data_IF_517627082981
#
_entry.id   IF_517627082981
#
_cell.length_a   1.000
_cell.length_b   1.000
_cell.length_c   1.000
_cell.angle_alpha   90.00
_cell.angle_beta   90.00
_cell.angle_gamma   90.00
#
_symmetry.space_group_name_H-M   'P 1'
#
loop_
_entity.id
_entity.type
_entity.pdbx_description
1 polymer ?
#
# COMPACT_ATOMS: atom_id res chain seq x y z
N UNK A 1 44.06 -2.96 6.76
CA UNK A 1 42.93 -3.19 5.63
C UNK A 1 41.56 -2.95 6.08
N UNK A 2 40.70 -2.94 7.15
CA UNK A 2 39.42 -2.62 7.41
C UNK A 2 38.93 -1.33 6.98
N UNK A 3 40.50 -0.53 7.25
CA UNK A 3 39.74 1.44 6.89
C UNK A 3 39.23 1.27 5.24
N UNK A 4 40.25 0.60 4.59
CA UNK A 4 40.10 0.63 2.95
C UNK A 4 38.76 0.12 2.65
N UNK A 5 38.02 -1.11 3.02
CA UNK A 5 36.82 -1.35 2.77
C UNK A 5 35.66 -0.66 2.84
N UNK A 6 35.78 -0.55 4.29
CA UNK A 6 34.68 0.87 4.40
C UNK A 6 34.71 2.12 3.75
N UNK A 7 36.10 2.50 3.35
CA UNK A 7 36.22 3.58 2.61
C UNK A 7 35.27 4.14 1.00
N UNK A 8 35.84 2.40 0.71
CA UNK A 8 35.33 1.52 -1.04
C UNK A 8 33.72 1.74 -0.63
N UNK A 9 32.89 1.37 0.33
CA UNK A 9 31.96 1.38 0.27
C UNK A 9 31.43 2.41 0.61
N UNK A 10 31.63 3.41 1.56
CA UNK A 10 30.96 4.87 1.01
C UNK A 10 31.51 5.29 0.29
N UNK A 11 32.46 5.53 -0.73
CA UNK A 11 32.51 5.50 -2.11
C UNK A 11 31.47 5.76 -3.14
N UNK A 12 30.88 3.95 -2.99
CA UNK A 12 30.33 3.11 -3.84
C UNK A 12 28.36 3.65 -3.51
N UNK A 13 28.37 4.08 -2.16
CA UNK A 13 26.81 4.53 -1.55
C UNK A 13 26.49 5.95 -2.38
N UNK A 14 27.94 6.77 -2.20
CA UNK A 14 27.39 7.96 -2.31
C UNK A 14 27.38 8.23 -4.39
N UNK A 15 28.40 7.23 -4.70
CA UNK A 15 28.20 7.21 -6.67
C UNK A 15 26.97 6.57 -7.10
N UNK A 16 26.21 6.09 -5.96
CA UNK A 16 25.00 5.55 -6.41
C UNK A 16 23.45 6.74 -6.26
N UNK A 17 24.04 7.19 -4.68
CA UNK A 17 22.88 8.35 -4.74
C UNK A 17 23.01 10.15 -5.66
N UNK A 18 24.71 9.58 -6.09
CA UNK A 18 24.59 11.04 -7.34
C UNK A 18 24.44 10.66 -8.51
N UNK A 19 24.25 8.95 -8.70
CA UNK A 19 23.67 9.15 -9.80
C UNK A 19 21.91 8.75 -10.10
N UNK A 20 21.61 8.40 -9.33
CA UNK A 20 19.73 8.46 -8.83
C UNK A 20 19.82 10.17 -9.40
N UNK A 21 20.15 10.63 -8.41
CA UNK A 21 19.69 12.21 -8.44
C UNK A 21 20.19 12.63 -9.93
N UNK A 22 20.95 12.55 -10.56
CA UNK A 22 21.67 13.16 -11.52
C UNK A 22 20.74 12.45 -12.64
N UNK A 23 20.52 11.16 -12.53
CA UNK A 23 19.18 10.76 -13.71
C UNK A 23 18.17 11.49 -13.09
N UNK A 24 17.27 11.45 -12.24
CA UNK A 24 16.55 12.50 -12.20
C UNK A 24 16.56 13.87 -13.01
N UNK A 25 17.31 14.67 -12.19
CA UNK A 25 17.82 15.98 -12.50
C UNK A 25 17.68 16.06 -13.86
N UNK A 26 18.48 15.26 -14.71
CA UNK A 26 18.59 14.98 -16.16
C UNK A 26 16.93 14.76 -16.75
N UNK A 27 16.06 13.77 -16.15
CA UNK A 27 15.06 12.97 -16.72
C UNK A 27 14.16 14.53 -16.89
N UNK A 28 14.01 15.41 -15.52
CA UNK A 28 13.15 16.13 -15.42
C UNK A 28 13.56 17.32 -15.92
N UNK A 29 14.71 17.53 -16.54
CA UNK A 29 15.26 18.88 -17.50
C UNK A 29 14.87 18.72 -19.03
N UNK A 30 14.87 17.10 -19.18
CA UNK A 30 14.74 17.24 -20.37
C UNK A 30 12.95 17.22 -20.95
N UNK A 31 12.68 16.64 -20.11
CA UNK A 31 11.14 16.38 -20.19
C UNK A 31 10.61 17.68 -20.06
N UNK A 32 11.06 19.14 -18.96
CA UNK A 32 10.37 20.62 -19.35
C UNK A 32 11.23 21.03 -20.72
N UNK A 33 11.86 20.97 -21.03
CA UNK A 33 12.91 21.38 -22.52
C UNK A 33 11.69 20.48 -23.58
N UNK A 34 11.39 19.70 -23.73
CA UNK A 34 10.53 18.72 -24.80
C UNK A 34 9.01 19.41 -24.34
N UNK A 35 8.75 19.71 -23.26
CA UNK A 35 7.37 20.41 -23.14
C UNK A 35 7.44 22.09 -23.28
N UNK A 36 8.25 22.61 -23.70
CA UNK A 36 8.58 24.04 -23.98
C UNK A 36 9.06 24.13 -25.46
N UNK A 37 9.72 23.07 -25.90
CA UNK A 37 10.04 23.16 -27.53
C UNK A 37 8.52 22.79 -28.34
N UNK A 38 7.42 21.81 -27.97
CA UNK A 38 6.40 21.07 -28.22
C UNK A 38 5.27 20.94 -27.06
N UNK A 39 4.33 22.29 -26.98
CA UNK A 39 3.45 22.50 -26.20
C UNK A 39 2.43 21.24 -26.34
N UNK A 40 2.14 20.87 -27.47
CA UNK A 40 1.02 19.88 -27.92
C UNK A 40 1.57 18.35 -27.92
N UNK A 41 2.86 18.47 -27.98
CA UNK A 41 3.41 16.92 -27.90
C UNK A 41 2.69 16.04 -26.75
N UNK A 42 2.18 16.22 -25.59
CA UNK A 42 1.48 15.88 -24.64
C UNK A 42 0.49 14.85 -25.06
N UNK A 43 -0.08 15.62 -25.96
CA UNK A 43 -1.56 14.92 -26.49
C UNK A 43 -1.74 14.08 -27.73
N UNK A 44 -0.47 14.10 -27.98
CA UNK A 44 -0.24 12.93 -29.56
C UNK A 44 -0.35 11.40 -28.41
N UNK A 45 -0.65 10.52 -28.83
CA UNK A 45 -0.79 9.14 -28.59
C UNK A 45 0.50 8.44 -28.52
N UNK A 46 1.52 8.52 -29.25
CA UNK A 46 2.76 7.88 -29.93
C UNK A 46 3.29 8.40 -28.56
N UNK A 47 3.36 9.87 -28.20
CA UNK A 47 4.07 10.37 -27.36
C UNK A 47 3.36 9.82 -25.48
N UNK A 48 2.64 9.57 -25.81
CA UNK A 48 1.48 9.45 -24.41
C UNK A 48 2.16 7.77 -24.07
N UNK A 49 2.47 6.71 -25.03
CA UNK A 49 3.02 5.21 -25.04
C UNK A 49 4.04 5.45 -24.80
N UNK A 50 4.94 6.34 -25.27
CA UNK A 50 6.27 6.77 -24.94
C UNK A 50 6.72 6.91 -23.56
N UNK A 51 5.50 8.01 -22.81
CA UNK A 51 6.05 8.33 -21.67
C UNK A 51 5.56 6.92 -20.54
N UNK A 52 4.60 6.31 -20.93
CA UNK A 52 4.27 5.13 -19.89
C UNK A 52 5.53 3.95 -20.10
N UNK A 53 6.03 3.61 -21.24
CA UNK A 53 7.44 3.00 -21.45
C UNK A 53 8.43 3.35 -20.46
N UNK A 54 8.91 4.76 -20.50
CA UNK A 54 9.68 5.70 -19.90
C UNK A 54 9.34 5.40 -17.89
N UNK A 55 8.48 5.48 -17.79
CA UNK A 55 7.81 5.26 -16.03
C UNK A 55 8.53 3.65 -15.91
N UNK A 56 7.56 2.97 -16.86
CA UNK A 56 8.39 1.26 -16.71
C UNK A 56 10.02 1.13 -16.59
N UNK A 57 10.56 1.86 -17.66
CA UNK A 57 12.06 2.02 -17.66
C UNK A 57 12.57 2.59 -15.92
N UNK A 58 11.91 3.61 -15.94
CA UNK A 58 12.50 4.65 -14.67
C UNK A 58 12.67 3.80 -13.49
N UNK A 59 11.46 3.33 -13.31
CA UNK A 59 10.83 2.38 -12.12
C UNK A 59 12.05 1.01 -12.63
N UNK A 60 12.17 0.28 -13.67
CA UNK A 60 13.67 -0.43 -13.71
C UNK A 60 15.27 0.38 -12.79
N UNK A 61 15.30 1.25 -13.86
CA UNK A 61 16.54 1.67 -13.54
C UNK A 61 17.00 2.50 -11.93
N UNK A 62 15.59 2.55 -11.57
CA UNK A 62 15.72 3.18 -9.08
C UNK A 62 15.92 1.87 -8.71
N UNK A 63 15.27 0.93 -9.43
CA UNK A 63 14.75 -0.62 -8.44
C UNK A 63 16.30 -1.30 -8.45
N UNK A 64 17.12 -0.69 -9.75
CA UNK A 64 18.59 -1.60 -9.62
C UNK A 64 19.37 -0.67 -9.09
N UNK A 65 19.39 0.26 -8.94
CA UNK A 65 20.22 1.51 -8.65
C UNK A 65 19.82 1.63 -6.67
N UNK A 66 18.97 1.67 -6.28
CA UNK A 66 18.43 2.09 -5.07
C UNK A 66 18.65 1.35 -3.85
N UNK A 67 19.22 -0.52 -4.14
CA UNK A 67 19.39 -1.62 -2.79
C UNK A 67 20.98 -0.91 -2.43
N UNK A 68 21.45 -0.55 -3.49
CA UNK A 68 22.94 0.40 -2.89
C UNK A 68 22.89 1.75 -2.03
N UNK A 69 21.87 2.57 -1.98
CA UNK A 69 21.74 3.59 -1.27
C UNK A 69 20.77 3.24 -0.04
N UNK A 70 20.66 3.54 1.23
CA UNK A 70 20.43 3.47 2.31
C UNK A 70 18.35 3.84 2.35
N UNK A 71 17.65 4.22 1.39
CA UNK A 71 16.61 4.53 0.73
C UNK A 71 16.34 3.63 -0.01
N UNK A 72 14.92 3.47 0.81
CA UNK A 72 13.54 2.23 0.33
C UNK A 72 13.54 2.25 -1.58
N UNK A 73 13.34 1.95 -2.63
CA UNK A 73 13.26 2.46 -4.09
C UNK A 73 11.80 3.15 -3.61
N UNK A 74 10.70 2.43 -3.29
CA UNK A 74 9.63 3.62 -3.64
C UNK A 74 9.58 5.16 -3.07
N UNK A 75 10.61 5.38 -2.24
CA UNK A 75 10.92 7.23 -1.92
C UNK A 75 11.54 7.47 -3.14
N UNK A 76 12.15 7.12 -3.55
CA UNK A 76 13.30 7.25 -5.19
C UNK A 76 12.21 7.56 -6.20
N UNK A 77 11.05 6.55 -6.41
CA UNK A 77 10.25 6.79 -7.15
C UNK A 77 8.84 7.73 -7.20
N UNK A 78 8.52 7.86 -6.13
CA UNK A 78 8.00 9.67 -5.67
C UNK A 78 8.58 10.47 -6.10
N UNK A 79 10.21 10.60 -5.88
CA UNK A 79 10.69 11.58 -6.00
C UNK A 79 10.71 11.81 -7.83
N UNK A 80 10.49 10.56 -8.16
CA UNK A 80 10.88 10.67 -9.93
C UNK A 80 9.64 11.22 -10.20
N UNK A 81 8.39 10.40 -9.52
CA UNK A 81 6.70 11.13 -10.14
C UNK A 81 6.87 12.48 -10.17
N UNK A 82 7.29 13.29 -8.92
CA UNK A 82 7.58 14.61 -8.43
C UNK A 82 8.68 15.59 -9.82
N UNK A 83 9.58 14.64 -9.90
CA UNK A 83 10.34 14.95 -11.11
C UNK A 83 9.89 14.98 -12.35
N UNK A 84 8.88 14.67 -12.99
CA UNK A 84 8.18 14.18 -13.83
C UNK A 84 6.82 15.05 -14.45
N UNK A 85 6.18 15.28 -13.44
CA UNK A 85 5.06 16.17 -13.42
C UNK A 85 4.68 16.49 -14.49
N UNK A 86 4.97 17.44 -14.94
CA UNK A 86 4.37 17.81 -16.56
C UNK A 86 4.18 17.14 -17.22
N UNK A 87 5.45 15.88 -17.45
CA UNK A 87 5.31 14.92 -18.52
C UNK A 87 3.99 14.07 -18.37
N UNK A 88 3.37 14.29 -16.94
CA UNK A 88 2.36 13.57 -16.82
C UNK A 88 0.88 14.16 -16.69
N UNK A 89 1.51 15.39 -17.06
CA UNK A 89 -0.51 15.75 -16.83
C UNK A 89 -1.39 15.38 -17.83
N UNK A 90 -1.03 14.90 -18.84
CA UNK A 90 -2.24 14.40 -19.82
C UNK A 90 -2.97 13.15 -19.23
N UNK A 91 -1.81 11.74 -18.13
CA UNK A 91 -2.15 11.08 -17.78
C UNK A 91 -3.27 11.27 -16.53
N UNK A 92 -2.22 12.35 -15.77
CA UNK A 92 -3.31 12.51 -14.46
C UNK A 92 -4.94 13.35 -15.22
N UNK A 93 -5.14 13.85 -15.84
CA UNK A 93 -6.42 14.11 -16.68
C UNK A 93 -7.53 13.45 -17.05
N UNK A 94 -7.00 12.08 -17.05
CA UNK A 94 -7.90 11.22 -18.11
C UNK A 94 -7.58 10.00 -16.63
N UNK A 95 -9.03 10.24 -15.74
CA UNK A 95 -9.12 10.14 -14.54
C UNK A 95 -9.26 8.54 -14.44
N UNK A 96 -10.56 8.31 -15.01
CA UNK A 96 -10.98 6.73 -15.38
C UNK A 96 -9.87 5.75 -16.24
N UNK A 97 -8.87 6.09 -16.81
CA UNK A 97 -7.60 5.24 -17.10
C UNK A 97 -7.23 4.98 -15.87
N UNK A 98 -6.53 5.77 -15.29
CA UNK A 98 -5.62 6.14 -13.60
C UNK A 98 -6.58 4.91 -13.20
N UNK A 99 -7.74 5.30 -12.81
CA UNK A 99 -8.13 4.19 -12.08
C UNK A 99 -8.08 2.28 -12.18
N UNK A 100 -8.54 2.57 -13.59
CA UNK A 100 -8.51 1.12 -13.60
C UNK A 100 -6.99 0.18 -13.99
N UNK A 101 -6.24 1.41 -14.32
CA UNK A 101 -4.78 0.90 -14.29
C UNK A 101 -4.46 0.72 -12.42
N UNK A 102 -4.71 1.49 -11.75
CA UNK A 102 -4.44 1.32 -10.04
C UNK A 102 -5.05 -0.09 -9.92
N UNK A 103 -6.51 0.07 -10.13
CA UNK A 103 -6.82 -1.42 -9.62
C UNK A 103 -6.41 -2.44 -10.10
N UNK A 104 -6.44 -2.74 -11.89
CA UNK A 104 -5.48 -3.76 -11.97
C UNK A 104 -4.00 -4.44 -11.24
N UNK A 105 -3.49 -3.19 -11.04
CA UNK A 105 -1.80 -3.52 -10.44
C UNK A 105 -2.26 -3.74 -8.91
N UNK A 106 -3.66 -3.12 -8.08
CA UNK A 106 -3.66 -3.85 -6.65
C UNK A 106 -4.17 -5.14 -6.90
N UNK A 107 -4.89 -5.76 -7.69
CA UNK A 107 -5.68 -6.97 -7.87
C UNK A 107 -4.44 -7.83 -7.87
N UNK A 108 -3.29 -7.42 -8.50
CA UNK A 108 -1.94 -8.36 -8.94
C UNK A 108 -0.94 -8.46 -7.39
N UNK A 109 -1.26 -7.36 -7.13
CA UNK A 109 -0.24 -7.67 -5.63
C UNK A 109 -1.04 -7.88 -4.77
N UNK A 110 -2.43 -7.62 -4.27
CA UNK A 110 -2.98 -8.88 -3.17
C UNK A 110 -3.19 -10.31 -3.72
N UNK A 111 -3.20 -10.18 -5.05
CA UNK A 111 -3.00 -11.83 -4.84
C UNK A 111 -1.76 -12.39 -4.38
N UNK A 112 -0.77 -11.61 -5.05
CA UNK A 112 0.62 -11.92 -4.52
C UNK A 112 0.52 -12.35 -2.97
N UNK A 113 0.33 -11.28 -2.22
CA UNK A 113 0.47 -10.65 -0.90
C UNK A 113 -0.44 -12.04 -0.33
N UNK A 114 -1.75 -13.06 -0.77
CA UNK A 114 -2.16 -13.92 -0.74
C UNK A 114 -1.46 -15.27 -0.50
N UNK A 115 -0.96 -15.39 -1.79
CA UNK A 115 0.10 -16.60 -2.24
C UNK A 115 1.08 -16.16 -1.08
N UNK A 116 1.86 -15.25 -0.62
CA UNK A 116 2.60 -15.38 0.66
C UNK A 116 2.23 -15.72 1.70
N UNK A 117 1.19 -15.51 2.18
CA UNK A 117 0.72 -16.35 3.22
C UNK A 117 0.83 -17.75 3.38
N UNK A 118 1.47 -18.62 3.97
CA UNK A 118 0.78 -20.15 4.48
C UNK A 118 -0.03 -20.57 5.12
N UNK A 119 -0.88 -20.75 4.38
CA UNK A 119 -2.55 -20.84 4.68
C UNK A 119 -2.51 -21.23 6.58
N UNK A 120 -1.71 -22.43 6.75
CA UNK A 120 -1.99 -23.43 7.76
C UNK A 120 -1.76 -23.10 9.10
N UNK A 121 -0.41 -22.12 8.72
CA UNK A 121 -0.10 -20.97 9.83
C UNK A 121 -0.82 -19.65 9.64
N UNK A 122 -1.58 -18.79 8.93
CA UNK A 122 -2.62 -18.09 9.16
C UNK A 122 -3.94 -18.75 9.63
N UNK A 123 -4.45 -20.13 9.43
CA UNK A 123 -5.68 -20.35 10.07
C UNK A 123 -5.22 -20.53 11.53
N UNK A 124 -3.89 -21.00 12.36
CA UNK A 124 -3.60 -20.58 13.59
C UNK A 124 -3.88 -19.81 14.12
N UNK A 125 -3.69 -18.64 14.05
CA UNK A 125 -3.26 -17.12 14.17
C UNK A 125 -4.48 -16.27 13.69
N UNK A 126 -5.59 -16.71 13.43
CA UNK A 126 -6.71 -16.30 12.62
C UNK A 126 -7.06 -15.13 13.36
N UNK A 127 -7.68 -15.23 14.48
CA UNK A 127 -8.20 -14.69 15.38
C UNK A 127 -7.67 -13.30 15.76
N UNK A 128 -6.39 -13.19 16.07
CA UNK A 128 -5.42 -12.42 16.41
C UNK A 128 -4.95 -11.43 15.43
N UNK A 129 -5.32 -12.21 13.83
CA UNK A 129 -4.81 -11.31 13.04
C UNK A 129 -5.78 -10.34 12.46
N UNK A 130 -6.92 -11.34 12.31
CA UNK A 130 -8.83 -11.06 12.21
C UNK A 130 -8.65 -9.72 13.03
N UNK A 131 -8.49 -9.54 14.51
CA UNK A 131 -8.51 -8.72 15.26
C UNK A 131 -8.01 -7.13 15.09
N UNK A 132 -6.29 -7.71 14.57
CA UNK A 132 -5.93 -5.91 14.11
C UNK A 132 -6.03 -5.68 13.00
N UNK A 133 -6.48 -6.63 11.84
CA UNK A 133 -6.77 -6.01 10.56
C UNK A 133 -8.05 -5.59 10.27
N UNK A 134 -9.23 -6.21 10.78
CA UNK A 134 -10.43 -5.65 10.47
C UNK A 134 -10.87 -4.30 11.54
N UNK A 135 -10.91 -5.32 12.67
CA UNK A 135 -11.15 -4.15 14.42
C UNK A 135 -9.71 -2.89 14.32
N UNK A 136 -8.29 -3.53 14.33
CA UNK A 136 -7.77 -2.15 14.25
C UNK A 136 -7.50 -1.65 13.61
N UNK A 137 -7.70 -1.81 11.76
CA UNK A 137 -8.20 -0.75 10.60
C UNK A 137 -9.23 0.55 11.15
N UNK A 138 -10.44 -0.32 11.44
CA UNK A 138 -11.68 0.82 12.32
C UNK A 138 -11.18 1.55 12.74
N UNK A 139 -10.76 0.83 13.95
CA UNK A 139 -9.93 1.94 15.47
C UNK A 139 -8.78 2.64 14.54
N UNK A 140 -7.78 2.83 14.05
CA UNK A 140 -7.09 3.55 13.43
C UNK A 140 -7.50 4.21 12.79
N UNK A 141 -8.70 4.17 11.77
CA UNK A 141 -9.26 5.19 11.11
C UNK A 141 -9.78 6.40 12.09
N UNK A 142 -11.05 5.77 12.83
CA UNK A 142 -11.18 6.28 13.88
C UNK A 142 -10.17 7.31 15.15
N UNK A 143 -9.62 6.93 15.79
CA UNK A 143 -8.47 7.24 16.11
C UNK A 143 -7.65 8.92 15.72
N UNK A 144 -7.08 8.26 14.39
CA UNK A 144 -6.41 9.27 13.44
C UNK A 144 -7.54 10.30 12.76
N UNK A 145 -8.31 9.96 12.47
CA UNK A 145 -9.46 10.97 12.00
C UNK A 145 -9.80 11.74 12.78
N UNK A 146 -9.88 11.27 14.28
CA UNK A 146 -10.07 12.01 15.22
C UNK A 146 -9.33 13.29 15.53
N UNK A 147 -7.80 12.67 15.95
CA UNK A 147 -6.68 13.46 15.96
C UNK A 147 -6.47 14.53 15.47
N UNK A 148 -6.63 14.55 13.62
CA UNK A 148 -6.01 14.92 12.32
C UNK A 148 -7.36 16.48 12.49
N UNK A 149 -8.54 16.10 12.62
CA UNK A 149 -9.67 16.77 12.93
C UNK A 149 -9.79 17.73 13.98
N UNK A 150 -9.11 17.32 15.07
CA UNK A 150 -8.92 18.34 16.34
C UNK A 150 -7.81 19.30 16.17
N UNK A 151 -6.75 19.03 15.23
CA UNK A 151 -5.15 19.41 14.75
C UNK A 151 -6.15 20.39 13.99
N UNK A 152 -6.76 19.88 13.17
CA UNK A 152 -7.25 20.76 12.10
C UNK A 152 -8.27 21.84 12.51
N UNK A 153 -8.50 21.79 13.48
CA UNK A 153 -9.93 22.46 14.01
C UNK A 153 -8.88 23.37 14.96
N UNK A 154 -8.25 23.05 15.56
CA UNK A 154 -7.07 23.83 16.71
C UNK A 154 -6.53 25.29 15.52
N UNK A 155 -6.22 24.45 14.33
CA UNK A 155 -5.66 25.93 13.38
C UNK A 155 -6.27 26.69 12.67
N UNK A 156 -7.61 26.27 12.30
CA UNK A 156 -8.79 27.44 11.80
C UNK A 156 -9.00 26.67 10.02
N UNK A 157 -8.26 25.37 9.95
CA UNK A 157 -8.35 25.33 8.82
C UNK A 157 -9.56 24.10 8.35
N UNK A 158 -10.11 24.35 9.26
CA UNK A 158 -11.72 23.21 8.48
C UNK A 158 -12.81 24.40 8.55
N UNK A 159 -13.06 24.68 6.54
CA UNK A 159 -13.86 25.51 6.45
C UNK A 159 -15.29 25.10 5.96
N UNK A 160 -15.54 23.48 5.42
CA UNK A 160 -16.46 23.05 5.18
C UNK A 160 -16.18 21.09 5.52
N UNK A 161 -17.11 20.72 4.89
CA UNK A 161 -17.50 19.28 5.53
C UNK A 161 -16.56 18.19 4.31
N UNK A 162 -16.10 19.40 3.46
CA UNK A 162 -15.67 18.28 2.42
C UNK A 162 -14.02 17.91 2.96
N UNK A 163 -13.78 18.96 3.57
CA UNK A 163 -12.43 18.99 4.56
C UNK A 163 -12.19 17.42 5.36
N UNK A 164 -13.61 17.28 6.57
CA UNK A 164 -13.87 16.10 7.24
C UNK A 164 -14.02 14.90 6.98
N UNK A 165 -14.35 14.78 6.04
CA UNK A 165 -14.63 13.63 4.72
C UNK A 165 -13.36 13.26 4.09
N UNK A 166 -12.70 14.29 3.87
CA UNK A 166 -11.24 13.82 3.28
C UNK A 166 -10.15 13.81 4.74
N UNK A 167 -10.50 14.06 5.50
CA UNK A 167 -9.68 13.63 6.85
C UNK A 167 -10.37 11.73 7.21
N UNK A 168 -11.55 11.90 7.42
CA UNK A 168 -12.01 10.24 7.64
C UNK A 168 -11.31 9.40 6.65
N UNK A 169 -11.71 9.60 4.79
CA UNK A 169 -11.76 8.77 3.79
C UNK A 169 -10.19 8.99 3.61
N UNK A 170 -9.08 9.41 4.09
CA UNK A 170 -7.73 9.61 4.53
C UNK A 170 -6.99 8.64 5.36
N UNK A 171 -7.83 8.73 6.36
CA UNK A 171 -7.53 7.92 7.55
C UNK A 171 -7.45 6.47 7.36
N UNK A 172 -8.73 6.09 6.79
CA UNK A 172 -9.24 4.82 6.37
C UNK A 172 -8.11 4.25 5.54
N UNK A 173 -8.18 4.96 4.14
CA UNK A 173 -7.25 4.66 3.06
C UNK A 173 -5.61 4.44 4.02
N UNK A 174 -5.23 5.28 4.72
CA UNK A 174 -4.04 4.78 5.31
C UNK A 174 -3.53 4.12 6.34
N UNK A 175 -4.76 3.10 6.55
CA UNK A 175 -4.97 2.76 7.83
C UNK A 175 -4.35 0.91 7.11
N UNK A 176 -4.21 0.63 5.84
CA UNK A 176 -3.45 -0.74 5.27
C UNK A 176 -1.87 -0.13 5.71
N UNK A 177 -0.95 -1.50 5.71
CA UNK A 177 0.41 -1.53 6.10
C UNK A 177 0.58 -2.62 4.87
N UNK A 178 1.83 -2.40 4.34
CA UNK A 178 2.53 -3.26 3.16
C UNK A 178 3.35 -4.12 3.60
N UNK A 179 2.88 -5.72 3.40
CA UNK A 179 3.25 -6.15 3.78
C UNK A 179 5.11 -6.92 2.85
N UNK A 180 5.01 -6.41 1.99
CA UNK A 180 5.95 -6.62 0.80
C UNK A 180 7.29 -5.27 1.15
N UNK A 181 6.96 -4.64 1.49
CA UNK A 181 7.90 -3.28 2.25
C UNK A 181 8.40 -3.78 3.34
N UNK A 182 7.21 -4.65 4.33
CA UNK A 182 7.92 -5.82 5.52
C UNK A 182 8.84 -6.60 5.30
N UNK A 183 8.80 -7.45 4.00
CA UNK A 183 8.96 -8.55 4.15
C UNK A 183 10.72 -8.78 4.32
N UNK A 184 11.67 -7.69 3.20
CA UNK A 184 12.83 -7.23 3.28
C UNK A 184 13.58 -6.83 4.53
N UNK A 185 13.30 -6.43 5.19
CA UNK A 185 13.63 -6.11 6.51
C UNK A 185 13.37 -7.72 7.46
N UNK A 186 12.66 -8.14 7.53
CA UNK A 186 11.46 -9.11 8.29
C UNK A 186 12.56 -10.66 7.74
N UNK A 187 13.36 -10.40 6.58
CA UNK A 187 13.85 -11.58 6.36
C UNK A 187 15.38 -11.84 6.63
N UNK A 188 16.16 -10.75 6.91
CA UNK A 188 17.28 -10.61 7.91
C UNK A 188 17.11 -10.51 8.94
N UNK A 189 16.45 -10.72 10.05
CA UNK A 189 16.06 -10.75 11.56
C UNK A 189 15.66 -12.06 11.95
N UNK A 190 16.64 -12.61 12.73
CA UNK A 190 16.28 -13.93 13.26
C UNK A 190 15.36 -13.91 14.35
N UNK A 191 14.15 -13.81 14.48
CA UNK A 191 13.30 -13.45 15.75
C UNK A 191 13.35 -14.99 16.86
N UNK A 192 12.96 -14.95 17.74
CA UNK A 192 12.75 -15.85 18.84
C UNK A 192 11.92 -16.25 19.12
N UNK A 193 10.86 -15.89 18.77
CA UNK A 193 9.71 -16.96 18.27
C UNK A 193 9.24 -15.98 16.82
N UNK A 194 9.18 -17.44 15.67
CA UNK A 194 8.51 -17.35 14.21
C UNK A 194 7.63 -16.46 13.85
N UNK A 195 6.21 -17.36 15.27
CA UNK A 195 4.93 -16.72 14.63
C UNK A 195 4.43 -15.46 14.36
N UNK A 196 5.31 -14.31 15.37
CA UNK A 196 5.16 -12.77 14.89
C UNK A 196 5.45 -12.58 13.88
N UNK A 197 6.26 -13.04 13.02
CA UNK A 197 6.73 -12.87 11.62
C UNK A 197 5.13 -13.19 10.69
N UNK A 198 5.03 -14.37 10.93
CA UNK A 198 3.65 -14.55 10.22
C UNK A 198 2.65 -14.29 10.63
N UNK A 199 2.16 -13.38 12.15
CA UNK A 199 1.44 -12.80 11.96
C UNK A 199 1.87 -11.09 11.77
N UNK A 200 2.59 -10.99 11.76
CA UNK A 200 2.98 -9.46 11.01
C UNK A 200 2.68 -9.33 9.31
N UNK A 201 3.48 -10.30 8.69
CA UNK A 201 2.93 -10.75 7.23
C UNK A 201 1.27 -10.99 6.79
N UNK A 202 0.74 -11.55 7.78
CA UNK A 202 -0.75 -11.60 7.41
C UNK A 202 -1.76 -10.57 7.73
N UNK A 203 -1.33 -9.93 8.88
CA UNK A 203 -1.78 -8.83 9.23
C UNK A 203 -1.82 -7.44 8.23
N UNK A 204 -0.65 -7.45 7.82
CA UNK A 204 0.07 -6.31 6.64
C UNK A 204 -1.12 -6.56 5.58
N UNK A 205 -1.16 -8.02 4.98
CA UNK A 205 -1.85 -8.49 3.75
C UNK A 205 -3.62 -8.39 3.94
N UNK A 206 -3.51 -8.73 5.43
CA UNK A 206 -5.10 -8.39 5.65
C UNK A 206 -5.86 -7.12 5.41
N UNK A 207 -4.39 -6.75 6.39
CA UNK A 207 -5.11 -4.75 6.47
C UNK A 207 -5.19 -3.81 5.05
N UNK A 208 -4.67 -4.37 3.94
CA UNK A 208 -4.85 -3.94 2.87
C UNK A 208 -6.08 -4.30 2.20
N UNK A 209 -6.58 -5.55 2.21
CA UNK A 209 -7.79 -6.05 2.00
C UNK A 209 -8.82 -4.91 2.57
N UNK A 210 -8.83 -5.24 4.09
CA UNK A 210 -9.97 -4.61 4.51
C UNK A 210 -10.22 -2.89 4.84
N UNK A 211 -8.73 -2.58 4.67
CA UNK A 211 -8.87 -0.95 4.10
C UNK A 211 -9.47 -0.39 3.03
N UNK A 212 -9.16 -1.26 2.27
CA UNK A 212 -9.72 -1.45 0.77
C UNK A 212 -11.11 -1.53 0.72
N UNK A 213 -11.85 -2.63 1.63
CA UNK A 213 -13.06 -2.32 2.00
C UNK A 213 -13.91 -0.66 2.66
N UNK A 214 -13.66 -1.18 3.67
CA UNK A 214 -14.14 -0.16 3.97
C UNK A 214 -13.43 1.43 3.58
N UNK A 215 -12.82 1.66 2.87
CA UNK A 215 -12.32 3.26 2.19
C UNK A 215 -13.28 2.97 0.89
N UNK A 216 -13.64 2.84 0.29
CA UNK A 216 -14.66 1.75 -0.77
C UNK A 216 -16.39 2.27 -0.27
N UNK A 217 -16.22 1.42 0.80
CA UNK A 217 -17.39 1.63 1.27
C UNK A 217 -17.86 2.92 2.10
N UNK A 218 -17.59 4.04 2.73
CA UNK A 218 -17.07 4.99 3.04
C UNK A 218 -17.22 5.83 1.94
N UNK A 219 -16.37 5.48 0.57
CA UNK A 219 -16.87 6.68 -0.58
C UNK A 219 -18.32 6.08 -1.01
N UNK A 220 -18.93 5.22 -1.12
CA UNK A 220 -20.31 5.03 -1.27
C UNK A 220 -21.37 5.61 -0.53
N UNK A 221 -21.19 5.67 0.61
CA UNK A 221 -21.87 6.52 1.64
C UNK A 221 -21.74 7.98 1.57
N UNK A 222 -20.49 8.28 1.42
CA UNK A 222 -20.50 9.89 1.23
C UNK A 222 -20.95 10.29 0.19
N UNK A 223 -20.82 9.78 -0.95
CA UNK A 223 -21.35 10.04 -2.41
C UNK A 223 -22.89 10.11 -2.84
N UNK A 224 -23.75 9.32 -1.28
CA UNK A 224 -24.81 9.49 -0.92
C UNK A 224 -25.30 10.21 -0.40
N UNK A 225 -24.53 10.85 1.22
CA UNK A 225 -25.23 11.69 2.05
C UNK A 225 -24.46 12.75 1.99
N UNK A 226 -25.37 13.91 1.80
CA UNK A 226 -25.23 15.42 2.25
C UNK A 226 -24.45 15.12 3.17
N UNK A 227 -22.98 15.75 3.59
CA UNK A 227 -22.35 15.74 4.85
C UNK A 227 -22.80 16.88 5.76
N UNK A 228 -24.28 16.93 6.47
CA UNK A 228 -24.31 17.80 7.50
C UNK A 228 -24.36 17.27 9.03
N UNK A 229 -22.93 16.55 9.04
CA UNK A 229 -22.48 16.22 10.56
C UNK A 229 -21.99 16.72 11.47
N UNK A 230 -22.67 17.06 12.69
CA UNK A 230 -21.72 17.59 13.93
C UNK A 230 -20.86 17.20 14.08
N UNK A 231 -20.74 15.72 14.16
CA UNK A 231 -19.59 15.23 15.38
C UNK A 231 -18.51 14.06 13.97
N UNK A 232 -17.24 14.26 14.48
CA UNK A 232 -16.43 13.27 13.22
C UNK A 232 -16.43 12.34 14.25
N UNK A 233 -17.08 11.39 15.03
CA UNK A 233 -17.89 10.01 15.08
C UNK A 233 -19.32 9.80 14.47
N UNK A 234 -19.79 10.78 13.69
CA UNK A 234 -21.06 10.71 13.05
C UNK A 234 -20.60 10.09 11.72
N UNK A 235 -19.50 10.22 10.86
CA UNK A 235 -19.01 9.72 9.93
C UNK A 235 -18.64 9.05 9.68
N UNK A 236 -18.57 7.94 11.20
CA UNK A 236 -18.54 6.34 11.30
C UNK A 236 -19.54 5.52 11.39
N UNK A 237 -21.34 6.10 12.11
CA UNK A 237 -21.90 5.92 12.38
C UNK A 237 -22.76 5.03 11.12
N UNK A 238 -22.35 4.89 9.64
CA UNK A 238 -22.99 4.15 8.68
C UNK A 238 -22.10 2.87 9.20
N UNK A 239 -21.24 2.51 9.41
CA UNK A 239 -20.43 1.18 9.75
C UNK A 239 -20.93 0.88 10.68
N UNK A 240 -21.92 1.33 12.05
CA UNK A 240 -22.41 0.81 13.16
C UNK A 240 -24.46 0.02 12.65
N UNK A 241 -24.33 0.94 11.65
CA UNK A 241 -25.88 0.38 11.17
C UNK A 241 -26.14 -0.71 10.56
N UNK A 242 -27.35 -1.67 10.94
CA UNK A 242 -27.86 -3.37 10.73
C UNK A 242 -27.68 -3.09 9.34
N UNK A 243 -27.89 -2.65 8.37
CA UNK A 243 -28.30 -2.47 6.81
C UNK A 243 -26.77 -2.38 6.10
N UNK A 244 -25.82 -1.69 7.09
CA UNK A 244 -24.66 -1.79 6.78
C UNK A 244 -24.11 -3.49 6.90
N UNK A 245 -23.89 -3.70 8.11
CA UNK A 245 -23.55 -5.81 8.59
C UNK A 245 -24.14 -6.57 7.38
N UNK A 246 -25.17 -6.35 6.71
CA UNK A 246 -25.71 -7.04 6.09
C UNK A 246 -24.91 -6.77 4.42
N UNK A 247 -25.12 -5.92 3.85
CA UNK A 247 -24.20 -5.35 2.91
C UNK A 247 -23.21 -5.61 2.63
N UNK A 248 -22.05 -5.60 4.19
CA UNK A 248 -20.75 -5.50 4.18
C UNK A 248 -20.00 -7.50 4.54
N UNK A 249 -21.37 -7.74 5.06
CA UNK A 249 -20.92 -9.62 5.31
C UNK A 249 -21.25 -9.88 3.91
N UNK A 250 -22.63 -9.28 2.91
CA UNK A 250 -22.52 -9.88 1.88
C UNK A 250 -21.22 -9.90 0.61
N UNK A 251 -21.04 -8.90 0.97
CA UNK A 251 -19.73 -8.26 -0.21
C UNK A 251 -18.40 -8.82 0.07
N UNK A 252 -18.27 -9.27 1.49
CA UNK A 252 -16.88 -10.31 2.40
C UNK A 252 -17.42 -11.79 1.57
N UNK A 253 -18.73 -12.33 1.36
CA UNK A 253 -18.94 -13.60 1.50
C UNK A 253 -18.67 -13.98 -0.31
N UNK A 254 -18.96 -12.91 -0.65
CA UNK A 254 -19.13 -13.14 -1.88
C UNK A 254 -17.29 -12.77 -2.84
N UNK A 255 -16.95 -11.79 -1.66
CA UNK A 255 -15.19 -11.66 -2.44
C UNK A 255 -14.63 -12.77 -1.78
N UNK A 256 -15.08 -13.64 -0.64
CA UNK A 256 -14.10 -15.14 -0.56
C UNK A 256 -14.60 -16.21 -1.76
N UNK A 257 -16.36 -15.93 -2.03
CA UNK A 257 -16.28 -17.10 -2.66
C UNK A 257 -16.05 -17.23 -4.45
N UNK A 258 -15.61 -15.77 -4.73
CA UNK A 258 -15.59 -15.61 -5.95
C UNK A 258 -13.72 -15.91 -5.93
N UNK A 259 -13.07 -15.81 -5.00
CA UNK A 259 -11.58 -15.79 -4.70
C UNK A 259 -11.29 -16.98 -4.57
N UNK A 260 -12.28 -18.00 -4.06
CA UNK A 260 -12.24 -19.43 -3.97
C UNK A 260 -12.11 -19.85 -5.80
N UNK A 261 -13.48 -19.37 -6.04
CA UNK A 261 -13.62 -20.20 -7.88
C UNK A 261 -11.89 -19.43 -8.86
N UNK A 262 -11.60 -18.38 -7.89
CA UNK A 262 -10.19 -18.06 -8.95
C UNK A 262 -9.12 -18.95 -8.83
N UNK A 263 -9.17 -20.01 -7.26
CA UNK A 263 -8.17 -20.67 -7.07
C UNK A 263 -8.60 -22.34 -7.70
N UNK A 264 -9.79 -22.24 -7.78
CA UNK A 264 -10.34 -23.58 -8.47
C UNK A 264 -9.81 -23.29 -10.17
N UNK A 265 -9.93 -22.17 -10.54
CA UNK A 265 -9.50 -22.27 -12.22
C UNK A 265 -8.09 -22.48 -12.12
N UNK A 266 -6.98 -21.79 -10.87
CA UNK A 266 -5.69 -22.40 -11.10
C UNK A 266 -5.30 -23.95 -10.99
N UNK A 267 -6.09 -24.36 -10.12
CA UNK A 267 -5.82 -25.96 -9.58
C UNK A 267 -6.31 -26.96 -10.69
N UNK A 268 -7.38 -26.52 -12.15
CA UNK A 268 -7.71 -27.04 -12.70
C UNK A 268 -6.84 -27.08 -13.97
N UNK A 269 -6.53 -26.03 -14.35
CA UNK A 269 -5.47 -25.35 -15.51
C UNK A 269 -3.97 -26.28 -14.58
N UNK A 270 -3.37 -26.52 -13.46
CA UNK A 270 -2.38 -26.72 -13.31
C UNK A 270 -1.73 -28.15 -13.48
N UNK A 271 -3.34 -28.59 -13.27
CA UNK A 271 -3.70 -30.65 -13.49
C UNK A 271 -3.73 -30.73 -14.77
N UNK A 272 -3.52 -30.18 -15.90
CA UNK A 272 -2.89 -30.29 -17.18
C UNK A 272 -2.51 -31.53 -17.63
N UNK A 273 -2.81 -33.12 -17.46
CA UNK A 273 -2.32 -34.75 -18.33
C UNK A 273 -1.35 -34.21 -18.84
N UNK A 274 -0.92 -33.20 -19.88
CA UNK A 274 0.03 -33.31 -21.32
C UNK A 274 1.29 -33.13 -21.03
N UNK A 275 2.07 -32.40 -20.22
CA UNK A 275 3.21 -31.69 -19.58
C UNK A 275 3.99 -32.53 -18.73
N UNK A 276 5.35 -33.13 -19.34
CA UNK A 276 5.71 -33.73 -17.78
C UNK A 276 6.46 -32.73 -16.52
N UNK A 277 6.57 -31.74 -17.36
CA UNK A 277 6.65 -30.71 -15.60
C UNK A 277 5.51 -29.53 -15.77
N UNK A 278 5.01 -30.16 -14.18
CA UNK A 278 3.94 -29.76 -13.87
C UNK A 278 4.09 -28.15 -13.24
N UNK A 279 4.61 -27.04 -14.45
CA UNK A 279 4.99 -25.97 -14.31
C UNK A 279 3.56 -25.01 -14.21
N UNK A 280 3.09 -24.67 -13.12
CA UNK A 280 1.98 -23.05 -13.21
C UNK A 280 1.96 -22.13 -14.84
N UNK A 281 1.21 -22.25 -15.79
CA UNK A 281 1.65 -21.29 -16.89
C UNK A 281 1.38 -20.01 -15.68
N UNK A 282 2.75 -19.29 -16.25
CA UNK A 282 2.95 -17.75 -15.58
C UNK A 282 1.48 -16.75 -16.00
N UNK A 283 1.08 -17.16 -17.02
CA UNK A 283 -0.71 -16.25 -17.25
C UNK A 283 -1.87 -16.25 -16.73
N UNK A 284 -1.53 -17.31 -16.03
CA UNK A 284 -2.71 -17.79 -14.79
C UNK A 284 -2.56 -16.78 -13.43
N UNK A 285 -1.47 -16.65 -13.12
CA UNK A 285 -0.65 -15.46 -12.00
C UNK A 285 -1.16 -14.08 -12.28
N UNK A 286 -1.37 -13.88 -13.51
CA UNK A 286 -1.62 -12.42 -13.89
C UNK A 286 -3.52 -12.41 -14.49
N UNK A 287 -4.21 -13.04 -15.02
CA UNK A 287 -5.36 -13.49 -15.45
C UNK A 287 -6.36 -13.68 -14.27
N UNK A 288 -5.88 -14.65 -13.26
CA UNK A 288 -6.72 -15.14 -12.47
C UNK A 288 -7.14 -13.63 -11.16
N UNK A 289 -6.08 -12.72 -10.87
CA UNK A 289 -6.23 -11.92 -9.87
C UNK A 289 -7.37 -10.44 -10.68
N UNK A 290 -6.69 -10.49 -11.83
CA UNK A 290 -7.50 -9.67 -12.90
C UNK A 290 -9.14 -9.81 -12.80
N UNK A 291 -9.00 -11.00 -13.34
CA UNK A 291 -10.85 -11.84 -13.62
C UNK A 291 -11.77 -12.03 -11.93
N UNK A 292 -10.94 -12.36 -11.43
CA UNK A 292 -11.74 -12.46 -9.50
C UNK A 292 -11.69 -11.03 -9.20
N UNK A 293 -10.68 -10.23 -9.58
CA UNK A 293 -11.20 -8.86 -9.40
C UNK A 293 -12.26 -8.54 -9.98
N UNK A 294 -12.46 -8.31 -11.09
CA UNK A 294 -13.07 -7.15 -11.72
C UNK A 294 -14.90 -8.35 -11.74
N UNK A 295 -14.56 -9.98 -11.44
CA UNK A 295 -16.02 -10.26 -11.16
C UNK A 295 -16.37 -10.45 -10.15
N UNK A 296 -15.73 -10.25 -8.97
CA UNK A 296 -16.12 -9.70 -7.60
C UNK A 296 -17.02 -8.60 -7.38
N UNK A 297 -16.29 -7.66 -8.16
CA UNK A 297 -16.86 -5.72 -8.14
C UNK A 297 -18.39 -6.26 -8.48
N UNK A 298 -18.37 -6.66 -10.04
CA UNK A 298 -19.15 -7.03 -10.42
C UNK A 298 -20.69 -7.76 -9.71
N UNK A 299 -20.54 -8.40 -9.36
CA UNK A 299 -20.96 -9.39 -8.35
C UNK A 299 -21.88 -8.88 -7.01
N UNK A 300 -21.16 -6.94 -6.81
CA UNK A 300 -21.45 -6.86 -5.66
C UNK A 300 -20.42 -7.01 -4.70
N UNK A 301 -19.29 -7.59 -4.72
CA UNK A 301 -18.57 -8.04 -3.62
C UNK A 301 -17.43 -7.17 -3.61
N UNK A 302 -16.48 -7.44 -2.19
CA UNK A 302 -15.53 -6.66 -2.36
C UNK A 302 -14.30 -7.17 -3.47
N UNK A 303 -13.96 -6.91 -4.74
CA UNK A 303 -13.24 -7.56 -5.55
C UNK A 303 -11.56 -7.55 -5.22
N UNK A 304 -11.15 -6.61 -4.26
CA UNK A 304 -9.85 -6.74 -3.90
C UNK A 304 -9.88 -8.24 -2.54
N UNK A 305 -10.89 -8.18 -1.98
CA UNK A 305 -10.98 -9.29 -1.01
C UNK A 305 -10.89 -10.53 -2.06
N UNK A 306 -11.28 -10.85 -3.45
CA UNK A 306 -11.82 -11.52 -4.43
C UNK A 306 -10.21 -12.25 -4.60
N UNK A 307 -9.62 -11.18 -5.65
CA UNK A 307 -7.92 -11.32 -5.92
C UNK A 307 -7.22 -12.03 -4.46
N UNK A 308 -7.24 -11.77 -3.33
CA UNK A 308 -6.40 -11.79 -2.33
C UNK A 308 -6.83 -13.10 -1.66
N UNK A 309 -7.92 -13.72 -1.87
CA UNK A 309 -8.57 -14.59 -1.41
C UNK A 309 -7.99 -15.82 -2.34
N UNK A 310 -8.20 -15.74 -3.93
CA UNK A 310 -7.36 -16.99 -4.60
C UNK A 310 -6.16 -16.77 -4.26
N UNK A 311 -5.15 -15.58 -4.13
CA UNK A 311 -4.17 -15.99 -4.02
C UNK A 311 -3.91 -17.01 -2.79
N UNK A 312 -4.48 -16.66 -1.67
CA UNK A 312 -4.34 -17.16 -0.03
C UNK A 312 -4.96 -18.85 0.07
N UNK A 313 -6.04 -19.45 -0.75
CA UNK A 313 -6.02 -20.06 -1.07
C UNK A 313 -5.01 -21.40 -2.52
N UNK A 314 -4.83 -20.30 -2.84
CA UNK A 314 -3.41 -21.43 -3.70
C UNK A 314 -2.84 -21.33 -2.85
N UNK A 315 -2.30 -22.77 -2.29
CA UNK A 315 -0.99 -22.85 -1.42
C UNK A 315 -0.32 -23.65 -2.23
N UNK A 316 0.43 -22.97 -2.25
CA UNK A 316 1.89 -23.43 -3.27
C UNK A 316 2.60 -24.30 -2.93
N UNK A 317 2.72 -25.09 -3.59
CA UNK A 317 3.86 -26.62 -3.79
C UNK A 317 5.07 -25.88 -4.29
N UNK A 318 6.50 -26.77 -3.95
CA UNK A 318 7.68 -26.33 -4.40
C UNK A 318 8.14 -25.85 -5.69
N UNK A 319 6.97 -26.47 -6.67
CA UNK A 319 7.28 -26.41 -8.35
C UNK A 319 6.93 -24.69 -8.32
N UNK A 320 5.83 -24.50 -7.68
CA UNK A 320 5.02 -23.29 -8.08
C UNK A 320 5.36 -22.07 -7.29
N UNK A 321 6.01 -22.16 -6.32
CA UNK A 321 7.42 -21.26 -5.73
C UNK A 321 8.25 -20.67 -7.39
N UNK A 322 8.96 -21.19 -8.39
CA UNK A 322 9.53 -20.84 -9.17
C UNK A 322 8.82 -19.85 -10.02
N UNK A 323 8.04 -19.94 -10.14
CA UNK A 323 6.95 -18.97 -11.51
C UNK A 323 6.45 -18.25 -10.24
N UNK A 324 6.35 -17.82 -9.22
CA UNK A 324 5.82 -16.95 -8.28
C UNK A 324 7.05 -16.18 -7.82
N UNK A 325 8.08 -16.71 -7.75
CA UNK A 325 9.58 -15.79 -7.91
C UNK A 325 9.30 -14.97 -9.38
N UNK A 326 9.48 -15.58 -10.07
CA UNK A 326 9.23 -14.64 -11.53
C UNK A 326 8.14 -13.84 -11.44
N UNK A 327 6.98 -13.85 -11.05
CA UNK A 327 6.07 -13.22 -11.12
C UNK A 327 5.98 -11.83 -9.97
N UNK A 328 6.66 -12.26 -8.49
CA UNK A 328 7.08 -11.20 -7.73
C UNK A 328 8.22 -10.48 -8.22
N UNK A 329 8.98 -11.25 -8.92
CA UNK A 329 10.29 -9.73 -9.38
C UNK A 329 9.62 -8.97 -10.39
N UNK A 330 8.58 -9.50 -11.21
CA UNK A 330 7.57 -8.97 -12.14
C UNK A 330 7.26 -7.95 -11.39
N UNK A 331 6.13 -7.55 -10.56
CA UNK A 331 5.35 -7.08 -9.97
C UNK A 331 6.20 -5.88 -9.46
N UNK A 332 7.27 -6.29 -8.32
CA UNK A 332 8.43 -5.38 -7.66
C UNK A 332 9.34 -4.85 -8.35
N UNK A 333 9.71 -5.16 -9.84
CA UNK A 333 10.40 -4.22 -10.65
C UNK A 333 9.98 -3.59 -11.51
N UNK A 334 8.66 -3.96 -12.05
CA UNK A 334 7.80 -3.44 -13.54
C UNK A 334 6.48 -2.47 -12.68
N UNK A 335 5.71 -3.33 -12.05
CA UNK A 335 4.78 -2.82 -12.03
C UNK A 335 4.20 -2.04 -11.00
N UNK A 336 4.73 -2.63 -9.60
CA UNK A 336 4.82 -1.66 -7.99
C UNK A 336 5.42 0.11 -8.72
N UNK A 337 6.78 0.48 -9.26
CA UNK A 337 7.03 1.64 -9.38
C UNK A 337 6.19 2.75 -9.96
N UNK A 338 4.97 1.92 -10.93
CA UNK A 338 4.31 3.10 -11.30
C UNK A 338 3.56 3.34 -10.72
N UNK A 339 2.63 2.47 -9.73
CA UNK A 339 1.54 3.53 -8.80
C UNK A 339 2.61 4.76 -7.81
N UNK A 340 4.02 4.47 -7.19
CA UNK A 340 4.46 4.56 -6.46
C UNK A 340 5.18 6.41 -7.72
N UNK A 341 5.03 6.43 -8.71
CA UNK A 341 5.12 7.46 -10.06
C UNK A 341 4.42 8.02 -10.27
N UNK A 342 2.96 7.55 -10.55
CA UNK A 342 1.87 8.20 -10.36
C UNK A 342 1.43 9.15 -9.49
N UNK A 343 1.60 8.48 -8.22
CA UNK A 343 1.13 9.37 -7.04
C UNK A 343 2.28 10.33 -6.76
N UNK A 344 3.42 10.16 -7.27
CA UNK A 344 4.32 11.55 -6.56
C UNK A 344 4.27 12.53 -7.69
N UNK A 345 3.90 12.30 -8.94
CA UNK A 345 3.38 13.14 -10.24
C UNK A 345 2.16 13.31 -9.82
N UNK A 346 0.84 13.57 -9.21
CA UNK A 346 0.17 14.40 -8.52
C UNK A 346 -0.10 14.64 -7.69
N UNK A 347 1.17 14.75 -6.90
CA UNK A 347 1.05 16.05 -5.63
C UNK A 347 1.74 17.41 -5.92
N UNK A 348 0.88 18.17 -6.00
CA UNK A 348 1.47 19.56 -6.33
C UNK A 348 2.47 19.78 -4.99
N UNK A 349 4.12 20.02 -5.34
CA UNK A 349 5.06 20.96 -4.76
C UNK A 349 5.08 21.85 -3.80
N UNK A 350 3.79 22.95 -4.45
CA UNK A 350 4.09 23.91 -3.43
C UNK A 350 3.23 23.70 -2.58
N UNK A 351 2.02 22.92 -2.40
CA UNK A 351 1.12 22.57 -1.30
C UNK A 351 1.92 21.25 -0.06
N UNK A 352 2.71 20.34 -1.26
CA UNK A 352 3.56 19.62 -0.35
C UNK A 352 4.55 20.48 0.50
N UNK A 353 4.88 21.59 -0.07
CA UNK A 353 6.62 22.36 0.99
C UNK A 353 5.00 23.13 1.77
N UNK A 354 4.36 23.67 1.66
CA UNK A 354 3.34 24.31 2.37
C UNK A 354 2.72 23.58 3.55
N UNK A 355 2.19 22.46 3.50
CA UNK A 355 2.01 21.45 4.20
C UNK A 355 2.96 20.72 4.72
N UNK A 356 4.16 21.01 4.70
CA UNK A 356 5.22 20.06 5.42
C UNK A 356 5.13 20.12 6.78
N UNK A 357 5.56 20.94 7.69
CA UNK A 357 5.75 20.53 9.63
C UNK A 357 4.00 20.09 9.31
N UNK A 358 2.99 20.49 9.35
CA UNK A 358 1.74 19.39 9.61
C UNK A 358 1.95 18.20 9.12
N UNK A 359 1.96 17.85 8.11
CA UNK A 359 2.14 16.83 7.29
C UNK A 359 3.11 15.71 8.10
N UNK A 360 4.30 16.32 8.84
CA UNK A 360 5.48 15.31 9.20
C UNK A 360 4.67 15.56 10.55
N UNK A 361 4.29 16.00 11.37
CA UNK A 361 3.66 15.86 12.69
C UNK A 361 2.78 15.25 12.43
N UNK A 362 1.97 14.73 11.34
CA UNK A 362 0.48 14.11 11.61
C UNK A 362 1.25 12.74 11.33
N UNK A 363 2.06 12.26 10.78
CA UNK A 363 2.67 11.28 10.27
C UNK A 363 3.53 10.77 11.18
N UNK A 364 4.32 11.13 12.22
CA UNK A 364 4.78 11.42 13.57
C UNK A 364 3.97 10.51 14.75
N UNK A 365 2.72 11.86 14.61
CA UNK A 365 1.64 11.25 15.54
C UNK A 365 1.04 9.48 15.26
N UNK A 366 0.59 8.95 14.43
CA UNK A 366 0.34 8.35 13.05
C UNK A 366 1.21 7.12 13.54
N UNK A 367 2.12 7.20 13.38
CA UNK A 367 3.75 6.29 13.27
C UNK A 367 3.37 5.43 14.93
N UNK A 368 3.75 6.76 15.77
CA UNK A 368 4.37 6.38 17.58
C UNK A 368 3.46 6.76 18.69
N UNK A 369 2.08 7.13 17.76
CA UNK A 369 0.96 6.79 19.39
C UNK A 369 -0.13 6.51 18.81
N UNK A 370 -0.84 6.09 17.59
CA UNK A 370 -1.83 5.70 16.94
C UNK A 370 -1.58 4.26 16.65
N UNK A 371 -0.90 3.76 16.62
CA UNK A 371 -0.47 2.48 15.69
C UNK A 371 0.04 1.50 17.42
N UNK A 372 0.37 2.02 18.09
CA UNK A 372 0.79 1.11 19.14
C UNK A 372 -0.17 1.21 20.01
N UNK A 373 -0.99 2.00 20.43
CA UNK A 373 -2.33 1.97 20.69
C UNK A 373 -3.28 1.07 20.46
N UNK A 374 -3.88 1.41 18.62
CA UNK A 374 -4.52 0.27 18.14
C UNK A 374 -4.04 -1.09 17.80
N UNK A 375 -2.38 -1.71 17.84
CA UNK A 375 -2.08 -3.11 18.27
C UNK A 375 -2.49 -3.33 19.78
N UNK A 376 -2.05 -2.19 20.73
CA UNK A 376 -2.15 -2.76 22.05
C UNK A 376 -3.66 -2.86 22.31
N UNK A 377 -4.63 -2.76 21.91
CA UNK A 377 -6.23 -2.26 22.13
C UNK A 377 -6.73 -3.89 21.41
N UNK A 378 -6.04 -3.95 20.00
CA UNK A 378 -6.21 -5.14 19.11
C UNK A 378 -6.24 -6.58 19.64
N UNK A 379 -4.54 -6.45 20.24
CA UNK A 379 -4.54 -7.47 20.76
C UNK A 379 -4.60 -7.69 22.62
N UNK A 380 -5.26 -7.17 23.23
CA UNK A 380 -5.66 -6.98 24.43
C UNK A 380 -6.27 -8.56 24.98
N UNK A 381 -7.49 -8.57 24.50
CA UNK A 381 -7.70 -10.76 25.23
C UNK A 381 -6.73 -11.39 24.83
N UNK A 382 -5.72 -11.69 24.01
CA UNK A 382 -4.32 -12.33 23.95
C UNK A 382 -3.39 -12.09 24.96
N UNK A 383 -3.41 -10.71 25.33
CA UNK A 383 -2.27 -10.40 26.13
C UNK A 383 -2.40 -10.60 27.47
N UNK A 384 -4.01 -10.37 27.80
CA UNK A 384 -4.07 -10.98 29.07
C UNK A 384 -4.14 -12.70 29.76
N UNK A 385 -4.02 -13.18 28.49
CA UNK A 385 -4.09 -14.38 28.21
C UNK A 385 -2.59 -15.16 28.09
N UNK A 386 -1.83 -14.14 28.21
CA UNK A 386 -0.17 -14.42 28.36
C UNK A 386 0.42 -14.87 26.36
N UNK A 387 -0.41 -14.61 25.88
CA UNK A 387 0.31 -15.04 24.59
C UNK A 387 1.21 -14.17 24.05
N UNK A 388 0.96 -13.13 24.34
CA UNK A 388 2.00 -12.28 23.57
C UNK A 388 2.83 -11.73 24.83
N UNK A 389 4.36 -11.47 24.82
CA UNK A 389 5.07 -10.39 25.33
C UNK A 389 5.09 -8.95 24.83
N UNK A 390 5.24 -8.21 26.31
CA UNK A 390 5.09 -6.86 25.69
C UNK A 390 6.20 -6.35 24.48
N UNK A 391 7.58 -7.11 24.67
CA UNK A 391 8.11 -6.64 23.29
C UNK A 391 7.85 -7.33 21.78
N UNK A 392 7.28 -8.44 22.02
CA UNK A 392 6.31 -8.82 20.59
C UNK A 392 5.17 -8.10 20.03
N UNK A 393 4.57 -7.07 21.19
CA UNK A 393 3.30 -5.98 20.67
C UNK A 393 4.58 -4.41 20.04
N UNK A 394 5.22 -4.74 21.16
CA UNK A 394 5.89 -3.36 21.04
C UNK A 394 6.55 -3.32 18.75
N UNK A 395 7.69 -4.28 18.80
CA UNK A 395 7.54 -4.68 17.63
C UNK A 395 6.54 -4.76 16.59
N UNK A 396 5.08 -5.32 16.79
CA UNK A 396 4.03 -5.33 15.93
C UNK A 396 3.50 -3.79 15.70
N UNK A 397 3.58 -3.18 16.99
CA UNK A 397 3.59 -1.67 16.28
C UNK A 397 4.36 -0.57 15.99
N UNK A 398 5.91 -1.33 15.60
CA UNK A 398 6.41 -0.82 15.08
C UNK A 398 6.48 -1.11 13.12
N UNK A 399 5.99 -2.14 13.18
CA UNK A 399 6.53 -2.60 11.61
C UNK A 399 4.53 -2.17 11.06
N UNK A 400 5.12 -1.23 10.24
CA UNK A 400 3.57 -0.28 10.05
C UNK A 400 4.51 0.33 8.72
N UNK A 401 4.83 0.05 7.50
CA UNK A 401 4.95 0.72 6.43
C UNK A 401 3.66 0.88 5.35
N UNK A 402 3.63 2.31 5.07
CA UNK A 402 2.46 2.41 4.45
C UNK A 402 2.98 2.53 3.07
N UNK A 403 2.37 1.57 2.33
CA UNK A 403 2.85 1.26 0.93
C UNK A 403 2.25 1.11 -0.25
N UNK A 404 1.96 0.19 -1.27
CA UNK A 404 1.75 0.00 -2.41
C UNK A 404 -0.14 0.33 -2.68
N UNK A 405 -0.59 -0.15 -1.52
CA UNK A 405 -2.07 -0.42 -1.73
C UNK A 405 -2.61 1.31 -0.56
N UNK A 406 -1.86 1.67 -0.08
CA UNK A 406 -2.01 2.89 0.65
C UNK A 406 -2.98 4.00 -0.54
N UNK A 407 -0.74 4.16 -0.85
CA UNK A 407 -1.00 4.92 -2.74
C UNK A 407 -2.56 4.74 -3.70
N UNK A 408 -2.69 3.55 -3.52
CA UNK A 408 -3.88 3.50 -4.76
C UNK A 408 -4.67 3.45 -4.19
N UNK A 409 -5.35 3.53 -2.44
CA UNK A 409 -6.58 3.85 -2.41
C UNK A 409 -6.59 5.49 -2.26
N UNK A 410 -5.52 6.36 -1.94
CA UNK A 410 -5.14 7.66 -2.38
C UNK A 410 -5.54 7.85 -3.77
N UNK A 411 -5.31 7.44 -4.59
CA UNK A 411 -5.26 8.07 -5.88
C UNK A 411 -7.17 7.42 -6.52
N UNK A 412 -7.71 6.20 -5.81
CA UNK A 412 -8.97 6.32 -5.91
C UNK A 412 -9.60 7.00 -4.66
N UNK A 413 -9.33 8.02 -4.02
CA UNK A 413 -10.13 8.60 -3.10
C UNK A 413 -10.05 10.48 -4.07
N UNK A 414 -8.74 10.32 -4.56
CA UNK A 414 -8.93 11.91 -5.47
C UNK A 414 -9.82 11.71 -6.81
N UNK A 415 -10.04 10.39 -7.25
CA UNK A 415 -10.42 9.76 -8.76
C UNK A 415 -11.95 9.92 -8.30
N UNK A 416 -12.52 9.87 -7.14
CA UNK A 416 -13.66 9.98 -6.74
C UNK A 416 -14.20 11.01 -6.32
N UNK A 417 -13.78 12.38 -7.04
CA UNK A 417 -14.43 13.86 -6.49
C UNK A 417 -14.98 13.89 -5.13
N UNK A 418 -14.83 12.93 -4.38
CA UNK A 418 -15.56 13.56 -3.09
C UNK A 418 -14.91 13.77 -2.01
N UNK A 419 -13.11 14.57 -2.22
CA UNK A 419 -12.39 14.72 -1.08
C UNK A 419 -11.80 16.36 -1.69
N UNK A 420 -10.97 16.84 -0.92
CA UNK A 420 -10.00 17.80 -1.06
C UNK A 420 -9.08 16.82 -1.89
N UNK A 421 -8.64 16.96 -2.87
CA UNK A 421 -7.13 16.40 -3.33
C UNK A 421 -5.99 17.08 -2.86
N UNK A 422 -6.08 18.18 -2.81
CA UNK A 422 -4.68 18.98 -1.99
C UNK A 422 -4.25 18.37 -0.26
N UNK A 423 -5.63 18.18 0.00
CA UNK A 423 -5.05 17.87 2.04
C UNK A 423 -4.78 16.93 1.51
N UNK A 424 -5.77 15.56 1.12
CA UNK A 424 -5.27 14.22 0.60
C UNK A 424 -4.27 13.49 0.07
N UNK A 425 -3.52 14.32 -1.29
CA UNK A 425 -2.56 13.94 -1.60
C UNK A 425 -0.92 14.72 -0.99
N UNK A 426 -1.33 15.96 -0.27
CA UNK A 426 -0.26 16.28 0.83
C UNK A 426 0.30 15.13 1.86
N UNK A 427 -0.97 15.47 2.61
CA UNK A 427 -0.87 14.51 3.93
C UNK A 427 -0.45 13.25 3.66
N UNK A 428 -1.06 12.82 2.39
CA UNK A 428 -0.99 11.26 2.62
C UNK A 428 0.22 11.02 1.82
N UNK A 429 1.11 11.91 1.07
CA UNK A 429 2.34 11.55 0.58
C UNK A 429 3.08 11.75 1.76
N UNK A 430 3.16 12.77 2.85
CA UNK A 430 3.79 12.94 4.11
C UNK A 430 4.01 11.37 5.26
N UNK A 431 2.74 11.30 5.69
CA UNK A 431 2.48 9.56 5.59
C UNK A 431 3.60 8.81 5.24
N UNK A 432 2.99 8.49 3.80
CA UNK A 432 3.60 7.35 2.90
C UNK A 432 5.38 7.22 3.23
N UNK A 433 6.18 8.48 2.27
CA UNK A 433 7.30 9.53 2.54
C UNK A 433 8.09 8.25 4.11
N UNK A 434 7.24 9.41 5.41
CA UNK A 434 8.34 9.24 6.72
C UNK A 434 7.76 7.81 6.93
N UNK A 435 6.59 6.95 6.74
CA UNK A 435 6.75 5.48 7.14
C UNK A 435 8.01 4.79 6.12
N UNK A 436 8.04 4.81 4.84
CA UNK A 436 8.49 4.36 4.35
C UNK A 436 10.03 4.32 4.37
N UNK A 437 10.65 5.78 5.02
CA UNK A 437 11.80 6.80 5.30
C UNK A 437 12.24 5.85 6.98
N UNK A 438 11.73 6.11 7.77
CA UNK A 438 11.87 5.70 9.41
C UNK A 438 11.90 4.47 9.54
N UNK A 439 10.84 3.86 8.89
CA UNK A 439 10.51 2.96 10.08
C UNK A 439 11.10 1.37 9.55
N UNK A 440 11.62 0.91 7.87
CA UNK A 440 12.82 -0.12 7.50
C UNK A 440 13.88 -0.12 8.26
N UNK A 441 14.89 1.28 8.33
CA UNK A 441 15.77 1.62 8.86
C UNK A 441 15.94 0.94 10.81
N UNK A 442 14.52 1.75 11.51
CA UNK A 442 14.67 1.75 12.13
C UNK A 442 14.11 -0.28 13.33
N UNK A 443 13.36 -0.58 12.74
CA UNK A 443 12.82 -2.33 12.45
C UNK A 443 14.16 -2.72 13.43
N UNK A 444 15.05 -3.54 12.85
CA UNK A 444 16.08 -3.88 13.26
C UNK A 444 16.84 -3.56 14.26
N UNK A 445 17.01 -2.21 14.51
CA UNK A 445 17.35 -1.60 15.60
C UNK A 445 16.35 -1.97 17.07
N UNK A 446 15.29 -1.62 16.97
CA UNK A 446 14.32 -2.07 17.70
C UNK A 446 14.02 -3.34 18.01
N UNK A 447 14.76 -4.20 17.22
CA UNK A 447 14.37 -5.73 17.44
C UNK A 447 15.51 -6.24 18.30
N UNK A 448 16.50 -5.37 18.10
CA UNK A 448 17.94 -5.33 18.88
C UNK A 448 17.73 -5.23 20.45
N UNK A 449 17.35 -4.07 20.36
CA UNK A 449 16.94 -3.20 21.84
C UNK A 449 16.10 -3.82 22.52
N UNK A 450 15.10 -4.44 21.96
CA UNK A 450 14.02 -5.05 22.96
C UNK A 450 14.46 -6.62 22.94
N UNK A 451 15.33 -6.93 23.06
CA UNK A 451 16.01 -8.42 23.23
C UNK A 451 15.16 -9.53 22.15
N UNK A 452 14.35 -9.29 21.43
CA UNK A 452 13.68 -10.46 20.30
C UNK A 452 14.69 -11.09 19.12
N UNK A 453 15.68 -10.48 19.07
CA UNK A 453 16.74 -11.20 18.42
C UNK A 453 16.98 -11.87 19.06
N UNK A 454 17.28 -13.79 18.25
CA UNK A 454 17.78 -15.21 18.72
C UNK A 454 19.14 -14.64 19.29
#
# INVERSE_FOLDING_TARGET
MINHHKIKQKISIFKNYLFIILFLALTSFFGYKIIEIFPTITKEHDFQLFIFGSILFLGYVINRSSPKTKIPSFVWLIFAGLAIQPLLSFFIEEKGLIRMMVEVIASLILFASGLEIPFGRFKRWFFPIFSLSFFGVILSSVLFSTVIFYLFKFLGLINDSLVIISLVLLSTALASTDPTAILPTLRNINLKRNFIKDIAISESALTDVSGSIFTRFLILTFSVQAASQKSIIDYFLPLVKKSTYDALALQIISGIVVGYFGYYLIKTFYKSPKKENHEIDPSLLIFVPIFTFFLGNVLGGAGFLAAFSAGLFSDLNEEVKKNFVFFDHFLNNLIKPVIFVVLGAMVPISIMIKTSLLGILIALIFMFIIRPLVVFISLFPWIIKGKFKPAEILFLSFIRETGVIGAVLIIILVDSGIVNENIVLSLGMWIILLTLIIEPPLTPLVVKKIGLEK
#
